data_IF_681991173747
#
_entry.id   IF_681991173747
#
_cell.length_a   1.000
_cell.length_b   1.000
_cell.length_c   1.000
_cell.angle_alpha   90.00
_cell.angle_beta   90.00
_cell.angle_gamma   90.00
#
_symmetry.space_group_name_H-M   'P 1'
#
loop_
_entity.id
_entity.type
_entity.pdbx_description
1 polymer ?
#
# COMPACT_ATOMS: atom_id res chain seq x y z
N UNK A 1 -7.96 -1.86 4.37
CA UNK A 1 -6.75 -2.47 5.02
C UNK A 1 -6.47 -2.40 6.37
N UNK A 2 -6.17 -1.44 7.42
CA UNK A 2 -6.18 -1.82 9.17
C UNK A 2 -6.31 -3.21 9.47
N UNK A 3 -7.94 -2.89 9.20
CA UNK A 3 -8.69 -3.42 10.11
C UNK A 3 -8.91 -5.35 9.15
N UNK A 4 -8.41 -5.16 7.98
CA UNK A 4 -7.71 -6.95 7.39
C UNK A 4 -7.08 -7.20 7.58
N UNK A 5 -6.08 -6.71 8.14
CA UNK A 5 -4.37 -6.81 8.51
C UNK A 5 -4.93 -7.54 9.63
N UNK A 6 -5.39 -7.13 10.63
CA UNK A 6 -5.66 -7.10 12.00
C UNK A 6 -6.20 -8.51 12.17
N UNK A 7 -7.69 -8.73 11.01
CA UNK A 7 -8.28 -9.76 11.36
C UNK A 7 -7.70 -10.95 10.71
N UNK A 8 -6.70 -10.67 9.55
CA UNK A 8 -5.57 -11.98 9.16
C UNK A 8 -4.95 -12.75 10.19
N UNK A 9 -4.51 -11.45 11.20
CA UNK A 9 -3.33 -11.95 12.35
C UNK A 9 -4.40 -12.75 13.35
N UNK A 10 -5.45 -12.26 13.34
CA UNK A 10 -6.42 -12.42 14.48
C UNK A 10 -6.60 -14.13 14.40
N UNK A 11 -7.29 -14.36 12.81
CA UNK A 11 -8.06 -15.31 12.25
C UNK A 11 -6.93 -17.11 12.41
N UNK A 12 -5.64 -16.03 11.91
CA UNK A 12 -4.25 -16.84 11.08
C UNK A 12 -3.09 -17.55 12.45
N UNK A 13 -3.12 -16.60 13.16
CA UNK A 13 -1.93 -16.55 14.20
C UNK A 13 -2.46 -16.10 15.54
N UNK A 14 -2.33 -14.85 16.38
CA UNK A 14 -2.56 -14.77 17.62
C UNK A 14 -3.30 -12.95 17.94
N UNK A 15 -4.48 -13.04 18.93
CA UNK A 15 -4.44 -11.56 19.22
C UNK A 15 -3.11 -10.77 20.00
N UNK A 16 -2.33 -11.57 19.98
CA UNK A 16 -0.91 -10.51 20.53
C UNK A 16 -0.44 -10.27 19.35
N UNK A 17 -0.17 -10.81 18.45
CA UNK A 17 0.53 -10.94 17.09
C UNK A 17 -0.39 -9.65 16.50
N UNK A 18 -1.68 -10.08 16.02
CA UNK A 18 -2.31 -8.83 15.56
C UNK A 18 -2.19 -7.12 16.07
N UNK A 19 -2.25 -7.15 17.67
CA UNK A 19 -1.84 -6.08 18.68
C UNK A 19 -0.71 -5.15 18.35
N UNK A 20 0.22 -6.20 18.20
CA UNK A 20 1.72 -6.15 17.85
C UNK A 20 1.80 -5.15 16.23
N UNK A 21 1.15 -5.72 15.30
CA UNK A 21 1.41 -5.51 14.16
C UNK A 21 0.46 -4.07 13.87
N UNK A 22 -0.53 -4.06 14.74
CA UNK A 22 -1.69 -2.84 14.49
C UNK A 22 -0.75 -1.60 14.92
N UNK A 23 -0.12 -1.86 16.10
CA UNK A 23 0.46 -0.93 16.79
C UNK A 23 1.90 -0.58 15.98
N UNK A 24 2.42 -1.42 15.23
CA UNK A 24 3.75 -0.98 14.27
C UNK A 24 3.27 -0.57 13.16
N UNK A 25 1.80 -0.86 12.65
CA UNK A 25 1.56 0.25 11.60
C UNK A 25 1.05 1.37 12.13
N UNK A 26 0.50 1.86 12.89
CA UNK A 26 -0.08 3.22 13.91
C UNK A 26 1.01 3.91 14.02
N UNK A 27 2.04 3.35 14.45
CA UNK A 27 3.36 4.12 14.68
C UNK A 27 4.38 3.95 13.20
N UNK A 28 4.37 3.37 12.48
CA UNK A 28 5.45 3.64 11.25
C UNK A 28 4.57 4.41 9.72
N UNK A 29 3.32 4.03 9.81
CA UNK A 29 2.77 4.52 8.74
C UNK A 29 1.86 6.30 8.91
N UNK A 30 1.92 6.76 7.71
CA UNK A 30 1.17 7.93 7.84
C UNK A 30 -0.40 7.34 7.03
N UNK A 31 -1.36 7.47 8.26
CA UNK A 31 -2.74 7.31 8.28
C UNK A 31 -3.86 8.11 7.49
N UNK A 32 -4.33 7.64 5.91
CA UNK A 32 -4.81 8.83 5.17
C UNK A 32 -6.30 8.46 5.62
N UNK A 33 -6.79 9.39 6.06
CA UNK A 33 -8.70 8.97 5.91
C UNK A 33 -9.67 8.78 4.69
N UNK A 34 -10.34 7.82 4.26
CA UNK A 34 -10.95 7.41 3.20
C UNK A 34 -11.48 9.14 2.65
N UNK A 35 -12.44 9.72 3.26
CA UNK A 35 -13.08 11.12 2.99
C UNK A 35 -11.81 12.30 2.49
N UNK A 36 -10.46 11.97 2.89
CA UNK A 36 -9.67 12.87 2.61
C UNK A 36 -9.06 12.27 0.53
N UNK A 37 -9.33 11.14 0.55
CA UNK A 37 -9.25 10.50 -0.64
C UNK A 37 -10.06 10.56 -1.91
N UNK A 38 -11.56 10.82 -1.69
CA UNK A 38 -12.85 10.66 -2.30
C UNK A 38 -12.03 11.58 -3.31
N UNK A 39 -12.14 12.55 -3.75
CA UNK A 39 -12.04 13.34 -4.86
C UNK A 39 -10.66 12.92 -5.53
N UNK A 40 -9.88 12.09 -5.60
CA UNK A 40 -8.99 11.10 -6.50
C UNK A 40 -9.58 10.10 -6.94
N UNK A 41 -10.29 9.72 -5.61
CA UNK A 41 -10.83 8.46 -6.64
C UNK A 41 -12.17 8.65 -7.08
N UNK A 42 -12.83 9.47 -7.27
CA UNK A 42 -13.61 10.37 -8.81
C UNK A 42 -12.84 10.32 -9.40
N UNK A 43 -12.04 10.41 -9.54
CA UNK A 43 -11.04 11.12 -10.80
C UNK A 43 -10.26 9.93 -11.61
N UNK A 44 -10.01 9.00 -10.97
CA UNK A 44 -9.28 7.70 -11.02
C UNK A 44 -10.93 6.59 -11.43
N UNK A 45 -11.66 6.71 -11.12
CA UNK A 45 -12.82 5.68 -10.82
C UNK A 45 -12.81 5.31 -12.55
N UNK A 46 -13.35 3.84 -13.12
CA UNK A 46 -13.20 3.53 -14.35
C UNK A 46 -11.74 3.28 -14.76
N UNK A 47 -9.79 3.58 -14.21
CA UNK A 47 -9.34 4.14 -14.83
C UNK A 47 -8.14 2.46 -14.14
N UNK A 48 -9.08 1.93 -12.98
CA UNK A 48 -8.58 1.06 -12.12
C UNK A 48 -9.26 0.03 -11.71
N UNK A 49 -9.18 -1.21 -11.25
CA UNK A 49 -10.26 -1.81 -11.22
C UNK A 49 -11.01 -1.34 -9.63
N UNK A 50 -12.00 -1.36 -8.74
CA UNK A 50 -12.55 -0.65 -8.04
C UNK A 50 -11.86 -1.34 -6.39
N UNK A 51 -11.56 -2.15 -6.51
CA UNK A 51 -10.72 -2.78 -5.54
C UNK A 51 -8.97 -2.48 -5.40
N UNK A 52 -9.08 -1.88 -6.08
CA UNK A 52 -7.29 -1.04 -6.24
C UNK A 52 -7.49 0.48 -6.26
N UNK A 53 -9.04 1.10 -6.74
CA UNK A 53 -9.16 2.48 -6.78
C UNK A 53 -8.73 3.37 -5.25
N UNK A 54 -8.99 3.06 -4.06
CA UNK A 54 -8.91 3.44 -2.66
C UNK A 54 -6.87 3.86 -3.02
N UNK A 55 -6.06 2.47 -3.24
CA UNK A 55 -5.07 2.41 -2.90
C UNK A 55 -4.02 3.28 -4.08
N UNK A 56 -4.56 3.54 -5.06
CA UNK A 56 -4.02 4.08 -6.04
C UNK A 56 -4.87 5.80 -5.27
N UNK A 57 -5.63 6.19 -5.15
CA UNK A 57 -5.94 7.41 -4.73
C UNK A 57 -4.88 7.84 -3.41
N UNK A 58 -5.37 7.10 -2.69
CA UNK A 58 -4.14 7.18 -1.06
C UNK A 58 -2.89 7.77 -1.64
N UNK A 59 -2.15 6.99 -2.82
CA UNK A 59 -0.80 7.64 -3.53
C UNK A 59 -0.90 8.97 -3.80
N UNK A 60 -1.96 9.15 -4.96
CA UNK A 60 -1.72 10.55 -5.75
C UNK A 60 -2.38 12.03 -4.25
N UNK A 61 -2.97 11.60 -3.24
CA UNK A 61 -3.70 13.09 -2.67
C UNK A 61 -2.09 13.20 -1.91
N UNK A 62 -1.35 12.80 -0.81
CA UNK A 62 0.13 13.40 -0.33
C UNK A 62 1.13 13.51 -1.55
N UNK A 63 1.07 13.00 -2.81
CA UNK A 63 2.06 13.45 -3.78
C UNK A 63 2.92 12.04 -3.75
N UNK A 64 2.83 11.34 -3.24
CA UNK A 64 3.38 9.81 -3.17
C UNK A 64 4.19 9.64 -4.48
N UNK A 65 5.30 9.70 -5.01
CA UNK A 65 5.76 9.36 -6.16
C UNK A 65 5.82 8.29 -6.71
N UNK A 66 5.60 7.00 -6.00
CA UNK A 66 6.27 6.04 -6.14
C UNK A 66 4.94 4.90 -5.43
N UNK A 67 4.02 4.56 -5.80
CA UNK A 67 2.83 3.58 -5.39
C UNK A 67 3.75 1.95 -5.41
N UNK A 68 4.43 1.67 -3.90
CA UNK A 68 4.60 0.26 -3.87
C UNK A 68 3.75 -0.92 -3.86
N UNK A 69 4.04 -1.59 -5.08
CA UNK A 69 3.02 -2.67 -5.28
C UNK A 69 3.80 -4.14 -5.76
N UNK A 70 3.28 -5.24 -5.77
CA UNK A 70 3.51 -6.71 -6.65
C UNK A 70 2.60 -6.79 -7.58
N UNK A 71 1.15 -6.07 -7.55
CA UNK A 71 -0.15 -6.02 -8.26
C UNK A 71 0.66 -5.44 -9.58
N UNK A 72 0.30 -6.36 -10.58
CA UNK A 72 0.70 -6.03 -11.88
C UNK A 72 -0.82 -5.16 -12.79
N UNK A 73 -1.55 -4.82 -11.90
CA UNK A 73 -2.59 -3.96 -12.24
C UNK A 73 -2.61 -2.59 -11.81
N UNK A 74 -1.23 -2.01 -11.71
CA UNK A 74 -1.10 -1.16 -11.34
C UNK A 74 0.12 -0.38 -12.27
N UNK A 75 0.59 -1.32 -13.39
CA UNK A 75 1.99 -1.13 -14.46
C UNK A 75 1.67 0.23 -15.02
N UNK A 76 0.36 0.02 -15.79
CA UNK A 76 -0.39 1.36 -16.58
C UNK A 76 -0.07 2.77 -15.89
N UNK A 77 0.17 2.72 -14.42
CA UNK A 77 0.85 4.21 -13.71
C UNK A 77 2.18 3.99 -13.80
N UNK A 78 2.56 5.37 -14.71
CA UNK A 78 4.05 5.64 -14.91
C UNK A 78 4.68 5.64 -13.65
N UNK A 79 4.05 5.98 -12.10
CA UNK A 79 4.74 6.10 -11.30
C UNK A 79 5.13 4.59 -9.76
N UNK A 80 4.43 3.50 -10.67
CA UNK A 80 4.50 2.15 -10.22
C UNK A 80 5.24 1.34 -10.02
N UNK A 81 5.98 1.17 -8.68
CA UNK A 81 7.65 0.74 -8.40
C UNK A 81 7.61 -0.61 -7.88
N UNK A 82 8.16 -1.60 -7.74
CA UNK A 82 7.74 -2.98 -6.60
C UNK A 82 9.18 -2.33 -5.30
N UNK A 83 9.01 -3.34 -4.49
CA UNK A 83 9.95 -3.16 -3.30
C UNK A 83 11.47 -3.24 -3.80
N UNK A 84 11.89 -4.71 -4.81
CA UNK A 84 13.17 -4.63 -5.18
C UNK A 84 13.62 -3.08 -5.89
N UNK A 85 13.05 -2.39 -7.07
CA UNK A 85 12.87 -1.66 -7.82
C UNK A 85 12.92 0.17 -6.54
N UNK A 86 12.29 -0.57 -5.38
CA UNK A 86 12.20 0.69 -4.95
C UNK A 86 14.28 0.78 -4.13
N UNK A 87 14.61 -0.16 -3.73
CA UNK A 87 15.54 -0.75 -2.72
C UNK A 87 16.70 -0.18 -3.84
N UNK A 88 16.88 -0.35 -5.18
CA UNK A 88 17.50 -0.03 -6.05
C UNK A 88 17.82 1.39 -6.31
N UNK A 89 16.51 1.73 -6.57
CA UNK A 89 16.07 3.60 -6.22
C UNK A 89 16.79 4.34 -5.29
N UNK A 90 17.28 3.75 -4.33
CA UNK A 90 17.82 4.39 -2.37
C UNK A 90 19.08 3.63 -2.88
N UNK A 91 19.53 3.32 -3.75
CA UNK A 91 21.23 2.69 -4.26
C UNK A 91 21.75 1.81 -2.98
N UNK A 92 20.47 0.96 -2.84
CA UNK A 92 21.31 -0.70 -1.75
C UNK A 92 21.28 -1.86 -2.89
N UNK A 93 21.78 -2.61 -1.76
CA UNK A 93 21.66 -3.97 -2.92
C UNK A 93 20.41 -4.60 -2.77
N UNK A 94 19.80 -4.77 -3.75
CA UNK A 94 19.02 -5.81 -3.21
C UNK A 94 19.01 -7.37 -3.29
N UNK A 95 18.54 -7.96 -2.36
CA UNK A 95 18.51 -9.31 -2.25
C UNK A 95 17.89 -10.09 -3.96
N UNK A 96 19.35 -10.91 -3.73
CA UNK A 96 18.89 -11.84 -5.39
C UNK A 96 17.56 -12.72 -5.36
N UNK A 97 17.10 -12.89 -3.96
CA UNK A 97 15.97 -13.60 -3.63
C UNK A 97 14.51 -12.76 -3.23
N UNK A 98 13.81 -12.98 -3.98
CA UNK A 98 12.19 -12.22 -3.69
C UNK A 98 11.44 -13.44 -2.75
N UNK A 99 11.59 -13.09 -1.55
CA UNK A 99 11.26 -14.19 -0.61
C UNK A 99 12.19 -15.43 -0.49
#
# INVERSE_FOLDING_TARGET
>A
MIKEVVRYFEKYHSAKLANLFRKYLLESCTIIAREKVLGAMRVYHGKIKEKDLEQLAVTKVPGIKYPLSYDRDFEKFQEYTTPKMLVTLLKLKPSPREF
#
